data_IF_269858558088
#
_entry.id   IF_269858558088
#
_cell.length_a   1.000
_cell.length_b   1.000
_cell.length_c   1.000
_cell.angle_alpha   90.00
_cell.angle_beta   90.00
_cell.angle_gamma   90.00
#
_symmetry.space_group_name_H-M   'P 1'
#
loop_
_entity.id
_entity.type
_entity.pdbx_description
1 polymer ?
#
# COMPACT_ATOMS: atom_id res chain seq x y z
N UNK A 1 -0.44 38.54 -1.35
CA UNK A 1 -0.23 37.61 -2.36
C UNK A 1 -1.69 37.37 -2.98
N UNK A 2 -2.17 37.29 -4.11
CA UNK A 2 -3.40 36.46 -4.40
C UNK A 2 -3.37 34.85 -4.54
N UNK A 3 -4.76 34.27 -4.18
CA UNK A 3 -4.73 32.72 -3.30
C UNK A 3 -4.57 32.82 -5.14
N UNK A 4 -4.61 32.86 -6.18
CA UNK A 4 -4.11 32.11 -7.11
C UNK A 4 -2.78 31.75 -7.36
N UNK A 5 -2.13 32.52 -6.56
CA UNK A 5 -0.48 32.44 -7.01
C UNK A 5 -0.12 31.72 -5.89
N UNK A 6 -0.95 31.56 -4.62
CA UNK A 6 -0.54 30.11 -3.64
C UNK A 6 -0.83 29.02 -4.11
N UNK A 7 -1.78 29.42 -5.07
CA UNK A 7 -2.51 27.78 -5.71
C UNK A 7 -1.46 27.35 -6.94
N UNK A 8 -1.43 28.25 -7.63
CA UNK A 8 0.37 28.18 -8.54
C UNK A 8 1.13 27.47 -8.08
N UNK A 9 1.78 28.03 -6.95
CA UNK A 9 2.87 27.67 -6.47
C UNK A 9 2.96 26.61 -5.83
N UNK A 10 1.98 26.01 -5.14
CA UNK A 10 1.36 24.54 -4.67
C UNK A 10 1.51 23.55 -5.84
N UNK A 11 0.91 24.09 -6.86
CA UNK A 11 0.21 22.88 -7.77
C UNK A 11 2.22 22.86 -8.70
N UNK A 12 2.58 24.10 -9.00
CA UNK A 12 4.04 24.20 -9.32
C UNK A 12 5.21 23.24 -8.54
N UNK A 13 4.80 23.02 -7.18
CA UNK A 13 5.68 22.51 -6.42
C UNK A 13 5.17 20.94 -6.27
N UNK A 14 3.95 21.01 -6.64
CA UNK A 14 3.38 19.57 -6.99
C UNK A 14 3.65 18.64 -8.02
N UNK A 15 3.18 19.50 -9.06
CA UNK A 15 3.35 18.55 -10.74
C UNK A 15 4.56 18.91 -11.60
N UNK A 16 5.39 20.33 -11.38
CA UNK A 16 6.04 20.57 -11.90
C UNK A 16 6.04 20.77 -13.23
N UNK A 17 5.75 22.20 -13.96
CA UNK A 17 5.62 22.31 -15.44
C UNK A 17 6.32 21.57 -16.02
N UNK A 18 6.16 20.30 -17.08
CA UNK A 18 7.45 19.51 -17.61
C UNK A 18 7.78 18.12 -16.94
N UNK A 19 6.29 16.89 -17.27
CA UNK A 19 6.35 15.55 -16.79
C UNK A 19 7.51 15.61 -17.04
N UNK A 20 8.42 15.01 -16.00
CA UNK A 20 9.83 14.18 -15.72
C UNK A 20 9.32 12.86 -15.63
N UNK A 21 9.12 11.92 -16.50
CA UNK A 21 8.60 10.39 -16.03
C UNK A 21 9.48 9.50 -15.01
N UNK A 22 10.57 10.04 -15.03
CA UNK A 22 12.24 9.65 -14.52
C UNK A 22 11.38 10.03 -12.45
N UNK A 23 10.93 10.68 -12.43
CA UNK A 23 10.36 11.42 -10.99
C UNK A 23 9.48 10.80 -10.34
N UNK A 24 8.38 10.32 -11.33
CA UNK A 24 7.23 9.93 -10.97
C UNK A 24 7.70 8.23 -11.08
N UNK A 25 8.55 7.53 -11.65
CA UNK A 25 9.14 5.96 -11.51
C UNK A 25 10.15 5.73 -10.62
N UNK A 26 10.53 7.39 -9.62
CA UNK A 26 11.26 7.04 -8.70
C UNK A 26 10.27 7.21 -7.25
N UNK A 27 9.15 7.87 -7.77
CA UNK A 27 8.40 7.88 -6.26
C UNK A 27 7.53 6.66 -6.45
N UNK A 28 6.56 6.07 -7.09
CA UNK A 28 6.36 4.90 -7.60
C UNK A 28 7.24 4.02 -6.37
N UNK A 29 8.87 3.71 -7.09
CA UNK A 29 9.62 2.87 -6.40
C UNK A 29 9.97 3.41 -5.34
N UNK A 30 9.97 4.48 -4.23
CA UNK A 30 10.27 5.15 -2.93
C UNK A 30 9.15 4.64 -2.23
N UNK A 31 7.54 4.65 -2.62
CA UNK A 31 6.30 4.11 -1.72
C UNK A 31 6.14 3.07 -1.81
N UNK A 32 6.72 2.04 -2.92
CA UNK A 32 6.82 0.42 -2.67
C UNK A 32 7.55 0.35 -1.93
N UNK A 33 8.83 0.56 -1.81
CA UNK A 33 9.71 0.17 -0.65
C UNK A 33 9.12 0.57 0.42
N UNK A 34 8.56 1.67 0.99
CA UNK A 34 8.25 2.08 2.28
C UNK A 34 7.26 1.09 2.35
N UNK A 35 6.25 0.93 1.89
CA UNK A 35 4.98 0.16 1.98
C UNK A 35 5.50 -1.06 2.22
N UNK A 36 6.25 -1.85 1.60
CA UNK A 36 7.00 -3.28 2.11
C UNK A 36 7.61 -3.34 3.04
N UNK A 37 8.32 -2.35 3.59
CA UNK A 37 9.19 -2.22 4.64
C UNK A 37 7.86 -2.01 6.21
N UNK A 38 6.86 -1.11 6.28
CA UNK A 38 5.74 -0.77 6.98
C UNK A 38 5.37 -2.23 7.23
N UNK A 39 4.89 -3.27 6.13
CA UNK A 39 4.08 -3.88 6.22
C UNK A 39 5.04 -5.19 6.55
N UNK A 40 6.41 -5.49 6.04
CA UNK A 40 7.41 -6.41 6.64
C UNK A 40 7.84 -5.88 7.93
N UNK A 41 7.50 -4.80 8.63
CA UNK A 41 8.01 -4.52 9.99
C UNK A 41 6.83 -5.00 10.98
N UNK A 42 4.95 -4.51 10.29
CA UNK A 42 4.18 -5.22 10.68
C UNK A 42 4.42 -7.01 10.92
N UNK A 43 4.24 -7.27 10.22
CA UNK A 43 4.33 -8.91 10.48
C UNK A 43 5.25 -9.29 11.11
N UNK A 44 6.42 -9.30 11.36
CA UNK A 44 7.27 -10.13 11.79
C UNK A 44 7.08 -9.14 13.58
N UNK A 45 6.30 -8.10 13.67
CA UNK A 45 6.38 -7.90 15.35
C UNK A 45 4.99 -8.03 15.56
N UNK A 46 4.10 -8.70 15.08
CA UNK A 46 2.64 -9.21 15.03
C UNK A 46 1.19 -8.48 14.80
N UNK A 47 2.08 -7.41 14.22
CA UNK A 47 1.07 -6.78 14.23
C UNK A 47 0.01 -7.04 12.39
N UNK A 48 0.15 -8.42 11.80
CA UNK A 48 -0.58 -8.48 11.06
C UNK A 48 -1.41 -10.06 11.63
N UNK A 49 -2.42 -10.30 10.87
CA UNK A 49 -3.58 -11.15 11.78
C UNK A 49 -4.09 -11.56 9.89
N UNK A 50 -4.70 -13.07 10.44
CA UNK A 50 -5.32 -13.67 9.74
C UNK A 50 -7.08 -12.65 9.10
N UNK A 51 -6.88 -12.64 7.88
CA UNK A 51 -8.34 -12.27 7.45
C UNK A 51 -9.22 -12.70 7.24
N UNK A 52 -9.60 -13.61 8.41
CA UNK A 52 -10.82 -14.76 7.80
C UNK A 52 -11.21 -14.92 9.31
N UNK A 53 -12.48 -14.89 9.19
CA UNK A 53 -13.25 -15.03 10.28
C UNK A 53 -13.58 -16.42 10.90
N UNK A 54 -13.49 -17.37 9.83
CA UNK A 54 -13.23 -18.98 10.47
C UNK A 54 -12.55 -19.10 11.06
N UNK A 55 -10.70 -18.48 10.53
CA UNK A 55 -9.39 -18.26 10.71
C UNK A 55 -9.97 -18.02 12.79
N UNK A 56 -10.27 -16.67 12.95
CA UNK A 56 -10.51 -15.64 14.39
C UNK A 56 -11.55 -16.45 15.26
N UNK A 57 -12.23 -17.56 14.81
CA UNK A 57 -13.11 -18.38 15.55
C UNK A 57 -12.63 -19.83 15.93
N UNK A 58 -11.85 -20.12 14.97
CA UNK A 58 -10.63 -21.97 15.30
C UNK A 58 -10.37 -21.70 16.67
N UNK A 59 -10.28 -22.95 16.97
CA UNK A 59 -9.71 -23.34 17.81
C UNK A 59 -7.99 -23.75 17.80
N UNK A 60 -7.55 -23.43 17.10
CA UNK A 60 -6.02 -23.12 16.76
C UNK A 60 -5.65 -21.92 16.94
N UNK A 61 -6.46 -20.96 16.14
CA UNK A 61 -6.07 -19.00 16.68
C UNK A 61 -6.30 -19.27 17.63
N UNK A 62 -6.98 -19.50 19.07
CA UNK A 62 -7.30 -19.68 20.46
C UNK A 62 -5.86 -20.22 21.25
N UNK A 63 -5.58 -21.15 20.77
CA UNK A 63 -4.66 -21.79 21.07
C UNK A 63 -2.91 -20.83 21.07
N UNK A 64 -2.75 -20.31 19.64
CA UNK A 64 -1.83 -19.30 19.38
C UNK A 64 -2.18 -17.75 19.91
N UNK A 65 -3.16 -17.76 20.67
CA UNK A 65 -3.58 -16.70 21.00
C UNK A 65 -2.94 -16.61 22.46
N UNK A 66 -3.91 -17.90 22.76
CA UNK A 66 -3.19 -18.31 24.63
C UNK A 66 -1.28 -18.35 24.13
N UNK A 67 -0.80 -18.55 23.44
CA UNK A 67 0.70 -18.66 23.79
C UNK A 67 1.40 -17.48 23.28
N UNK A 68 1.01 -16.77 22.39
CA UNK A 68 1.64 -15.45 22.21
C UNK A 68 0.62 -14.41 21.76
N UNK A 69 -0.04 -14.00 22.86
CA UNK A 69 -0.82 -12.78 22.72
C UNK A 69 -0.81 -11.40 21.68
N UNK A 70 0.52 -11.35 21.68
CA UNK A 70 1.12 -9.84 21.15
C UNK A 70 1.02 -10.08 19.64
N UNK A 71 1.74 -11.42 19.43
CA UNK A 71 2.01 -11.97 17.67
C UNK A 71 1.60 -13.72 17.41
N UNK A 72 -0.03 -13.68 17.48
CA UNK A 72 -0.54 -14.88 17.60
C UNK A 72 -0.55 -15.71 16.16
N UNK A 73 -0.14 -14.84 15.07
CA UNK A 73 -0.43 -14.97 13.77
C UNK A 73 1.47 -15.84 13.44
N UNK A 74 2.28 -15.44 14.41
CA UNK A 74 3.31 -16.08 13.98
C UNK A 74 3.41 -17.40 14.20
N UNK A 75 2.97 -17.84 15.44
CA UNK A 75 2.75 -19.27 15.80
C UNK A 75 1.94 -20.17 15.05
N UNK A 76 0.73 -19.58 14.99
CA UNK A 76 -0.73 -20.05 13.82
C UNK A 76 0.00 -20.94 13.04
N UNK A 77 1.07 -19.94 12.01
CA UNK A 77 0.96 -20.02 10.65
C UNK A 77 2.64 -21.28 11.04
N UNK A 78 3.21 -21.21 12.41
CA UNK A 78 3.38 -22.94 12.08
C UNK A 78 3.00 -24.26 12.77
N UNK A 79 1.59 -23.92 12.77
CA UNK A 79 0.15 -24.98 12.97
C UNK A 79 0.35 -25.69 11.82
N UNK A 80 -1.13 -26.75 11.65
CA UNK A 80 -1.03 -27.29 11.00
C UNK A 80 -2.41 -26.73 10.35
N UNK A 81 -3.47 -26.05 10.32
CA UNK A 81 -4.17 -25.21 9.97
C UNK A 81 -3.72 -24.06 9.03
N UNK A 82 -3.00 -23.52 9.87
CA UNK A 82 -2.08 -22.40 9.91
C UNK A 82 -1.15 -22.76 8.47
N UNK A 83 -0.35 -23.70 7.83
CA UNK A 83 0.81 -23.91 7.01
C UNK A 83 -0.15 -23.97 5.65
N UNK A 84 -1.75 -24.47 5.73
CA UNK A 84 -2.04 -24.58 4.59
C UNK A 84 -2.86 -23.54 4.81
N UNK A 85 -2.74 -22.14 4.83
CA UNK A 85 -3.09 -21.04 4.70
C UNK A 85 -2.40 -19.85 3.99
N UNK A 86 -2.70 -18.88 3.39
CA UNK A 86 -2.09 -17.88 2.36
C UNK A 86 -0.66 -17.40 3.03
N UNK A 87 0.82 -17.37 2.86
CA UNK A 87 1.91 -16.99 3.61
C UNK A 87 2.06 -15.49 3.26
N UNK A 88 2.22 -14.87 3.93
CA UNK A 88 2.67 -13.30 4.18
C UNK A 88 3.61 -13.26 3.23
N UNK A 89 3.54 -12.23 2.52
CA UNK A 89 4.82 -11.82 1.89
C UNK A 89 4.42 -9.93 1.55
N UNK A 90 5.24 -8.79 2.08
CA UNK A 90 5.41 -8.09 2.41
C UNK A 90 5.38 -7.20 1.32
N UNK A 91 6.40 -7.46 -0.09
CA UNK A 91 6.47 -7.06 -1.45
C UNK A 91 5.06 -7.00 -1.88
N UNK A 92 4.44 -8.49 -2.18
CA UNK A 92 3.03 -8.66 -2.50
C UNK A 92 1.71 -8.17 -1.93
N UNK A 93 2.01 -7.71 -0.96
CA UNK A 93 0.78 -6.84 0.22
C UNK A 93 1.06 -6.00 -0.60
N UNK A 94 2.07 -4.86 -0.53
CA UNK A 94 2.59 -3.68 -0.75
C UNK A 94 1.88 -3.34 -2.12
N UNK A 95 2.38 -4.49 -3.08
CA UNK A 95 1.37 -4.55 -4.49
C UNK A 95 -0.17 -4.48 -4.35
N UNK A 96 -0.62 -5.43 -3.68
CA UNK A 96 -2.08 -5.38 -3.30
C UNK A 96 -2.58 -4.34 -3.01
N UNK A 97 -2.13 -3.28 -2.00
CA UNK A 97 -2.68 -1.94 -1.70
C UNK A 97 -2.15 -0.78 -2.22
N UNK A 98 -1.04 -0.91 -3.26
CA UNK A 98 -0.79 0.23 -3.99
C UNK A 98 -1.43 0.26 -5.51
N UNK A 99 -1.55 -0.92 -6.02
CA UNK A 99 -2.40 -1.03 -7.20
C UNK A 99 -3.62 -1.67 -7.44
N UNK A 100 -4.53 -0.88 -7.97
CA UNK A 100 -6.11 -1.15 -7.59
C UNK A 100 -6.43 -2.44 -8.63
N UNK A 101 -6.11 -2.82 -9.49
CA UNK A 101 -6.20 -3.63 -10.69
C UNK A 101 -5.66 -4.90 -10.26
N UNK A 102 -4.80 -5.54 -9.51
CA UNK A 102 -4.16 -6.40 -9.44
C UNK A 102 -4.72 -6.91 -7.98
N UNK A 103 -5.03 -8.44 -7.93
CA UNK A 103 -5.40 -9.05 -6.65
C UNK A 103 -4.52 -10.34 -6.38
N UNK A 104 -3.29 -10.20 -5.36
CA UNK A 104 -2.08 -11.12 -5.78
C UNK A 104 -2.82 -12.00 -4.40
N UNK A 105 -3.76 -11.77 -3.91
CA UNK A 105 -4.36 -12.60 -2.13
C UNK A 105 -3.97 -12.43 -1.30
N UNK A 106 -2.86 -11.06 -1.17
CA UNK A 106 -1.88 -11.09 0.10
C UNK A 106 -3.33 -9.83 1.01
N UNK A 107 -3.52 -8.83 0.44
CA UNK A 107 -4.69 -8.60 1.30
C UNK A 107 -5.94 -8.69 1.96
N UNK A 108 -6.38 -9.97 1.16
CA UNK A 108 -7.49 -10.71 0.97
C UNK A 108 -7.42 -11.58 2.11
N UNK A 109 -6.10 -12.21 2.15
CA UNK A 109 -5.87 -12.80 3.00
C UNK A 109 -5.15 -12.34 5.08
N UNK A 110 -4.86 -11.34 4.44
CA UNK A 110 -4.18 -10.97 5.44
C UNK A 110 -4.60 -9.44 5.92
N UNK A 111 -4.53 -9.31 6.97
CA UNK A 111 -4.88 -7.85 7.78
C UNK A 111 -4.22 -7.55 8.80
N UNK A 112 -4.05 -6.20 9.09
CA UNK A 112 -3.11 -5.47 9.86
C UNK A 112 -4.23 -5.37 11.42
N UNK A 113 -3.86 -5.71 12.67
CA UNK A 113 -4.42 -5.06 13.52
C UNK A 113 -4.27 -4.01 14.27
N UNK A 114 -5.22 -3.55 15.25
CA UNK A 114 -4.97 -2.27 15.94
C UNK A 114 -4.61 -2.96 17.47
N UNK A 115 -4.43 -4.29 18.13
CA UNK A 115 -4.08 -4.43 19.07
C UNK A 115 -2.58 -4.12 19.26
N UNK A 116 -1.45 -3.93 18.16
CA UNK A 116 -0.32 -3.57 18.39
C UNK A 116 0.25 -2.49 17.77
N UNK A 117 1.07 -1.17 18.27
CA UNK A 117 1.86 -0.08 17.75
C UNK A 117 1.73 -0.35 15.87
N UNK A 118 3.05 -1.11 15.75
CA UNK A 118 2.96 -1.78 14.14
C UNK A 118 2.12 -1.81 13.52
N UNK A 119 0.77 -3.03 13.93
CA UNK A 119 -0.44 -3.53 13.12
C UNK A 119 -1.39 -1.68 13.09
N UNK A 120 -1.37 -0.87 13.98
CA UNK A 120 -2.33 0.56 13.94
C UNK A 120 -1.28 1.19 12.95
N UNK A 121 -0.11 1.46 12.57
CA UNK A 121 0.95 1.89 12.11
C UNK A 121 0.18 1.60 10.12
N UNK A 122 0.56 0.02 10.42
CA UNK A 122 0.49 -0.42 9.33
C UNK A 122 -1.08 -0.52 8.63
N UNK A 123 -2.20 -0.22 9.31
CA UNK A 123 -4.01 -0.16 9.13
C UNK A 123 -3.26 1.48 8.47
N UNK A 124 -3.12 2.45 9.63
CA UNK A 124 -3.64 3.89 8.55
C UNK A 124 -2.25 3.72 7.47
N UNK A 125 -1.31 3.28 7.38
CA UNK A 125 -1.00 3.49 6.10
C UNK A 125 -1.14 2.68 5.09
N UNK A 126 -2.09 1.65 5.58
CA UNK A 126 -3.03 1.24 3.85
C UNK A 126 -3.89 2.33 3.38
N UNK A 127 -4.46 3.22 3.83
CA UNK A 127 -5.10 4.45 3.44
C UNK A 127 -4.16 5.31 2.65
N UNK A 128 -3.32 5.59 3.44
CA UNK A 128 -2.38 6.48 2.69
C UNK A 128 -1.81 5.86 1.94
N UNK A 129 -1.27 4.73 1.45
CA UNK A 129 -0.81 3.79 0.56
C UNK A 129 -1.78 4.08 -0.92
N UNK A 130 -2.93 3.34 -0.54
CA UNK A 130 -4.20 3.08 -1.49
C UNK A 130 -4.08 4.11 -2.25
N UNK A 131 -4.66 4.90 -1.64
CA UNK A 131 -5.01 6.68 -2.28
C UNK A 131 -3.66 7.70 -2.89
N UNK A 132 -2.31 7.21 -2.59
CA UNK A 132 -1.51 7.55 -2.99
C UNK A 132 -1.22 6.48 -4.33
N UNK A 133 -1.65 5.52 -4.40
CA UNK A 133 -1.51 4.14 -5.37
C UNK A 133 -2.21 4.87 -6.51
N UNK A 134 -3.65 4.68 -6.01
CA UNK A 134 -4.89 5.52 -6.97
C UNK A 134 -4.20 6.81 -8.07
N UNK A 135 -3.37 7.79 -7.16
CA UNK A 135 -3.24 9.01 -7.78
C UNK A 135 -1.95 8.42 -9.11
N UNK A 136 -1.27 7.62 -8.67
CA UNK A 136 0.18 7.46 -9.45
C UNK A 136 -1.11 6.59 -10.75
N UNK A 137 -1.59 5.76 -10.40
CA UNK A 137 -2.39 4.86 -11.49
C UNK A 137 -2.95 5.80 -12.11
N UNK A 138 -3.81 6.68 -11.96
CA UNK A 138 -3.97 7.75 -12.67
C UNK A 138 -3.09 8.91 -13.70
N UNK A 139 -2.27 8.73 -12.96
CA UNK A 139 -0.96 9.88 -13.57
C UNK A 139 0.01 9.04 -14.68
N UNK A 140 0.03 7.95 -14.42
CA UNK A 140 0.36 6.83 -15.57
C UNK A 140 -0.53 6.57 -16.69
N UNK A 141 -1.93 6.74 -16.94
CA UNK A 141 -3.02 6.65 -17.29
C UNK A 141 -2.33 7.98 -18.09
N UNK A 142 -2.75 9.04 -17.26
CA UNK A 142 -2.61 10.35 -18.18
C UNK A 142 -1.52 10.58 -19.11
N UNK A 143 -0.32 9.94 -18.93
CA UNK A 143 0.73 10.29 -19.38
C UNK A 143 0.72 9.47 -20.66
N UNK A 144 -0.24 7.98 -20.56
CA UNK A 144 0.21 7.04 -21.91
C UNK A 144 -0.64 7.36 -23.01
N UNK A 145 -1.77 7.51 -22.52
CA UNK A 145 -2.66 8.74 -22.90
C UNK A 145 -2.83 9.99 -23.83
N UNK A 146 -1.73 10.74 -23.49
CA UNK A 146 -1.04 11.99 -24.32
C UNK A 146 -2.00 13.04 -24.06
N UNK A 147 -2.84 13.00 -22.37
CA UNK A 147 -3.37 13.85 -22.24
C UNK A 147 -2.73 15.54 -21.50
N UNK A 148 -1.70 15.01 -21.39
CA UNK A 148 -0.58 15.93 -20.91
C UNK A 148 -0.02 16.90 -21.82
N UNK A 149 0.28 16.08 -23.17
CA UNK A 149 0.61 17.10 -23.91
C UNK A 149 0.02 18.32 -24.77
N UNK A 150 0.74 19.33 -24.66
CA UNK A 150 -0.28 20.66 -25.02
C UNK A 150 0.66 21.15 -26.19
N UNK A 151 -0.15 21.33 -27.48
CA UNK A 151 -0.36 22.14 -28.81
C UNK A 151 0.78 22.88 -29.12
N UNK A 152 2.24 22.39 -29.51
CA UNK A 152 2.41 24.13 -30.45
C UNK A 152 1.73 24.88 -30.78
N UNK A 153 1.42 26.38 -30.75
CA UNK A 153 0.46 26.64 -31.45
C UNK A 153 1.20 27.32 -33.16
N UNK A 154 0.75 26.48 -34.47
CA UNK A 154 1.31 26.80 -35.43
C UNK A 154 1.51 28.20 -35.47
N UNK A 155 3.22 28.29 -36.12
CA UNK A 155 3.84 29.31 -36.80
C UNK A 155 2.98 28.88 -38.39
N UNK A 156 1.97 29.86 -38.61
CA UNK A 156 1.92 30.46 -40.06
C UNK A 156 2.71 31.31 -40.26
N UNK A 157 3.23 31.35 -41.49
CA UNK A 157 4.03 32.19 -42.61
C UNK A 157 3.13 32.24 -43.34
#
# INVERSE_FOLDING_TARGET
>A
MTATRLWALFLDRLIGFGFRPEFALAWAAGTFLLATLVYWVAYTTGGMVPNSAVVMISASWAEAMAQAPAAPALVWTSMAEGRHYESFAALPYALDVILPIVDLGQQSAWAPTTQTIPGTIAWVATWIFTLFGWMLSALLVAALTGLIQKNQPGTDQ
#
